data_IF_100651098463
#
_entry.id   IF_100651098463
#
_cell.length_a   1.000
_cell.length_b   1.000
_cell.length_c   1.000
_cell.angle_alpha   90.00
_cell.angle_beta   90.00
_cell.angle_gamma   90.00
#
_symmetry.space_group_name_H-M   'P 1'
#
loop_
_entity.id
_entity.type
_entity.pdbx_description
1 polymer ?
#
# COMPACT_ATOMS: atom_id res chain seq x y z
N UNK A 1 -20.24 4.63 -7.58
CA UNK A 1 -19.50 5.09 -8.52
C UNK A 1 -17.53 4.33 -8.11
N UNK A 2 -16.41 4.23 -9.27
CA UNK A 2 -15.62 3.67 -8.65
C UNK A 2 -14.16 4.65 -9.83
N UNK A 3 -13.54 4.25 -8.93
CA UNK A 3 -12.33 5.64 -9.50
C UNK A 3 -11.15 4.96 -9.97
N UNK A 4 -10.60 4.30 -10.74
CA UNK A 4 -8.89 3.57 -10.50
C UNK A 4 -8.20 4.61 -10.68
N UNK A 5 -6.85 4.28 -10.46
CA UNK A 5 -5.37 5.06 -10.41
C UNK A 5 -4.41 4.14 -10.73
N UNK A 6 -3.73 4.35 -12.26
CA UNK A 6 -2.99 3.30 -12.49
C UNK A 6 -1.45 4.27 -11.95
N UNK A 7 -0.37 3.08 -11.59
CA UNK A 7 0.76 3.93 -11.47
C UNK A 7 1.86 3.26 -11.14
N UNK A 8 2.63 3.99 -12.37
CA UNK A 8 4.18 3.13 -12.90
C UNK A 8 5.32 3.70 -12.46
N UNK A 9 6.14 3.40 -11.21
CA UNK A 9 7.66 3.65 -11.22
C UNK A 9 8.28 2.78 -11.34
N UNK A 10 9.46 3.19 -11.17
CA UNK A 10 10.77 2.96 -11.92
C UNK A 10 12.00 2.76 -10.83
N UNK A 11 12.49 1.87 -9.92
CA UNK A 11 13.49 1.84 -8.72
C UNK A 11 15.18 1.85 -9.56
N UNK A 12 15.84 2.96 -8.83
CA UNK A 12 16.98 2.36 -9.69
C UNK A 12 17.83 1.48 -8.41
N UNK A 13 17.59 0.98 -7.98
CA UNK A 13 18.00 -0.31 -7.14
C UNK A 13 17.92 -1.89 -7.05
N UNK A 14 18.69 -2.97 -6.50
CA UNK A 14 18.17 -4.60 -6.70
C UNK A 14 16.96 -4.71 -6.40
N UNK A 15 16.39 -5.67 -6.87
CA UNK A 15 14.83 -6.10 -6.47
C UNK A 15 15.11 -6.22 -4.77
N UNK A 16 15.86 -7.21 -4.59
CA UNK A 16 15.84 -7.68 -2.77
C UNK A 16 15.96 -6.37 -2.21
N UNK A 17 16.46 -5.62 -2.79
CA UNK A 17 16.93 -4.34 -1.25
C UNK A 17 15.80 -3.53 -1.24
N UNK A 18 14.82 -3.34 -2.48
CA UNK A 18 13.73 -2.49 -2.69
C UNK A 18 12.74 -3.08 -1.74
N UNK A 19 12.28 -4.53 -2.33
CA UNK A 19 11.11 -5.36 -1.60
C UNK A 19 11.54 -5.61 0.06
N UNK A 20 12.97 -5.83 0.36
CA UNK A 20 13.28 -5.67 1.45
C UNK A 20 13.11 -4.22 2.14
N UNK A 21 13.00 -3.32 2.27
CA UNK A 21 12.96 -2.13 2.11
C UNK A 21 11.55 -2.45 2.17
N UNK A 22 10.99 -2.16 1.00
CA UNK A 22 9.40 -2.10 1.21
C UNK A 22 8.21 -3.02 2.33
N UNK A 23 8.96 -4.11 2.50
CA UNK A 23 8.15 -5.29 3.81
C UNK A 23 8.90 -4.89 5.03
N UNK A 24 10.17 -4.04 4.98
CA UNK A 24 10.61 -3.54 6.65
C UNK A 24 10.00 -1.77 6.53
N UNK A 25 9.26 -1.73 5.45
CA UNK A 25 9.10 -0.07 6.20
C UNK A 25 8.40 0.49 7.38
N UNK A 26 7.78 -0.36 8.02
CA UNK A 26 6.98 0.57 9.28
C UNK A 26 7.78 -0.56 10.65
N UNK A 27 8.19 0.09 11.93
CA UNK A 27 8.03 1.63 11.79
C UNK A 27 8.74 2.59 11.22
N UNK A 28 8.29 3.70 10.78
CA UNK A 28 9.05 4.95 9.90
C UNK A 28 8.75 5.90 10.98
N UNK A 29 9.55 6.83 10.84
CA UNK A 29 9.63 7.90 11.80
C UNK A 29 9.12 9.41 10.43
N UNK A 30 9.12 9.08 9.81
CA UNK A 30 8.65 10.12 8.36
C UNK A 30 7.19 9.49 7.86
N UNK A 31 6.80 8.35 8.38
CA UNK A 31 5.06 7.74 8.17
C UNK A 31 4.64 7.75 9.74
N UNK A 32 3.99 8.35 10.32
CA UNK A 32 3.69 8.43 11.65
C UNK A 32 2.30 8.07 12.04
N UNK A 33 1.69 8.19 10.64
CA UNK A 33 -0.01 7.19 10.47
C UNK A 33 0.18 6.25 10.79
N UNK A 34 0.82 5.22 10.36
CA UNK A 34 0.91 3.71 10.69
C UNK A 34 1.23 4.03 11.99
N UNK A 35 0.46 2.97 12.91
CA UNK A 35 0.55 2.85 14.61
C UNK A 35 1.32 1.54 14.85
N UNK A 36 0.68 0.44 13.93
CA UNK A 36 1.63 -0.85 14.42
C UNK A 36 1.05 -1.82 12.60
N UNK A 37 1.94 -2.65 12.26
CA UNK A 37 1.76 -3.96 11.34
C UNK A 37 1.71 -4.86 12.29
N UNK A 38 0.63 -5.78 12.38
CA UNK A 38 1.25 -7.36 12.51
C UNK A 38 0.68 -8.11 11.04
N UNK A 39 1.75 -9.48 11.73
CA UNK A 39 2.04 -10.47 10.55
C UNK A 39 0.64 -11.68 11.31
N UNK A 40 -0.52 -11.77 10.47
CA UNK A 40 -1.36 -12.38 11.19
C UNK A 40 -1.23 -13.71 10.39
N UNK A 41 -0.06 -14.28 9.15
CA UNK A 41 0.02 -15.22 8.89
C UNK A 41 1.49 -15.70 7.61
N UNK A 42 1.95 -16.04 7.88
CA UNK A 42 3.37 -16.85 6.86
C UNK A 42 3.20 -17.82 6.57
N UNK A 43 3.29 -18.42 5.13
CA UNK A 43 3.46 -19.59 4.93
C UNK A 43 4.74 -19.21 3.77
N UNK A 44 5.58 -20.56 3.77
CA UNK A 44 6.41 -20.68 2.73
C UNK A 44 6.37 -22.52 2.06
N UNK A 45 5.49 -21.86 0.77
CA UNK A 45 5.35 -23.24 -0.55
C UNK A 45 6.76 -23.82 -0.45
N UNK A 46 6.76 -25.00 -0.11
CA UNK A 46 8.07 -25.79 -0.33
C UNK A 46 8.31 -26.40 -1.86
N UNK A 47 7.12 -26.61 -2.66
CA UNK A 47 7.56 -27.06 -4.02
C UNK A 47 7.82 -25.58 -4.87
N UNK A 48 7.61 -24.66 -4.87
CA UNK A 48 7.40 -22.87 -6.03
C UNK A 48 8.52 -22.53 -5.17
N UNK A 49 8.47 -22.64 -3.63
CA UNK A 49 9.66 -21.52 -3.34
C UNK A 49 8.96 -20.28 -2.94
N UNK A 50 7.73 -20.06 -3.11
CA UNK A 50 6.89 -19.16 -2.82
C UNK A 50 6.51 -18.66 -1.28
N UNK A 51 7.03 -17.30 -0.43
CA UNK A 51 6.51 -16.88 0.43
C UNK A 51 5.48 -16.10 0.62
N UNK A 52 4.60 -16.55 0.94
CA UNK A 52 3.35 -15.97 1.28
C UNK A 52 3.32 -15.40 2.58
N UNK A 53 3.11 -13.90 2.54
CA UNK A 53 2.58 -13.17 3.93
C UNK A 53 1.37 -12.15 4.05
N UNK A 54 0.24 -12.30 5.02
CA UNK A 54 -0.76 -11.77 5.19
C UNK A 54 -0.08 -10.96 6.79
N UNK A 55 -0.90 -9.48 6.37
CA UNK A 55 -0.23 -8.97 7.71
C UNK A 55 -1.63 -7.04 7.60
N UNK A 56 -1.67 -7.35 8.92
CA UNK A 56 -2.88 -6.31 9.51
C UNK A 56 -1.84 -5.11 9.61
N UNK A 57 -2.35 -3.61 9.03
CA UNK A 57 -1.70 -2.57 9.25
C UNK A 57 -2.42 -1.84 10.13
N UNK A 58 -2.81 -0.74 11.57
CA UNK A 58 -3.55 -0.52 11.80
C UNK A 58 -2.66 1.06 11.50
N UNK A 59 -3.77 2.09 11.37
CA UNK A 59 -3.27 3.57 10.62
C UNK A 59 -4.13 4.57 11.89
N UNK A 60 -3.54 5.57 11.64
CA UNK A 60 -4.45 6.43 12.44
C UNK A 60 -5.07 7.37 11.78
N UNK A 61 -6.59 7.82 12.06
CA UNK A 61 -7.58 8.16 11.62
C UNK A 61 -6.98 9.57 11.15
N UNK A 62 -6.71 9.89 9.85
CA UNK A 62 -6.40 10.95 9.08
C UNK A 62 -7.67 11.97 8.62
N UNK A 63 -8.63 11.38 8.91
CA UNK A 63 -9.87 12.20 9.13
C UNK A 63 -9.70 13.80 9.99
N UNK A 64 -10.07 14.84 8.97
CA UNK A 64 -9.92 16.05 9.82
C UNK A 64 -11.41 16.27 10.67
N UNK A 65 -11.72 16.90 11.95
CA UNK A 65 -12.02 16.68 12.95
C UNK A 65 -13.73 17.34 12.57
N UNK A 66 -13.61 18.74 11.41
CA UNK A 66 -14.63 18.96 10.97
C UNK A 66 -15.63 17.75 10.44
N UNK A 67 -14.79 16.70 9.80
CA UNK A 67 -15.89 15.88 9.11
C UNK A 67 -16.20 14.45 10.08
N UNK A 68 -15.47 14.50 10.45
CA UNK A 68 -15.95 13.54 11.97
C UNK A 68 -17.09 13.64 12.90
N UNK A 69 -17.57 15.09 12.44
CA UNK A 69 -18.80 15.63 13.22
C UNK A 69 -19.97 14.48 12.64
N UNK A 70 -19.52 13.80 11.34
CA UNK A 70 -20.44 12.39 10.83
C UNK A 70 -20.35 11.28 11.43
N UNK A 71 -21.59 10.80 12.64
CA UNK A 71 -21.00 9.32 13.33
C UNK A 71 -20.70 8.40 11.85
N UNK A 72 -20.52 8.11 11.32
CA UNK A 72 -19.92 7.20 10.27
C UNK A 72 -18.42 7.48 10.43
N UNK A 73 -17.70 8.55 10.28
CA UNK A 73 -16.26 8.76 10.12
C UNK A 73 -15.42 8.75 11.29
N UNK A 74 -16.24 8.89 12.86
CA UNK A 74 -16.09 8.86 13.86
C UNK A 74 -15.15 7.31 14.14
N UNK A 75 -14.55 6.89 13.80
CA UNK A 75 -13.45 5.44 14.38
C UNK A 75 -12.32 5.87 14.50
N UNK A 76 -11.90 5.10 15.43
CA UNK A 76 -10.52 5.15 16.26
C UNK A 76 -9.55 4.91 15.86
N UNK A 77 -9.37 3.98 14.89
CA UNK A 77 -8.33 3.62 13.44
C UNK A 77 -9.05 3.07 12.34
N UNK A 78 -7.95 2.93 11.58
CA UNK A 78 -8.49 2.43 10.13
C UNK A 78 -7.79 1.09 10.31
N UNK A 79 -8.18 -0.10 9.62
CA UNK A 79 -7.25 -1.08 9.73
C UNK A 79 -7.66 -1.66 8.05
N UNK A 80 -6.53 -2.21 7.87
CA UNK A 80 -5.88 -2.64 5.85
C UNK A 80 -5.49 -3.63 6.38
N UNK A 81 -5.87 -4.94 5.81
CA UNK A 81 -5.45 -6.12 5.25
C UNK A 81 -4.18 -5.70 4.26
N UNK A 82 -3.02 -6.42 3.82
CA UNK A 82 -1.95 -6.52 3.12
C UNK A 82 -1.83 -8.12 3.46
N UNK A 83 -1.94 -8.62 1.61
CA UNK A 83 -1.45 -9.95 1.26
C UNK A 83 -0.41 -9.58 0.44
N UNK A 84 1.01 -10.31 -0.14
CA UNK A 84 1.91 -10.24 -0.31
C UNK A 84 2.72 -12.20 -0.58
N UNK A 85 2.98 -11.91 -2.33
CA UNK A 85 3.63 -13.51 -2.67
C UNK A 85 4.64 -13.13 -3.33
N UNK A 86 5.52 -13.39 -2.30
CA UNK A 86 7.35 -12.96 -2.74
C UNK A 86 7.93 -14.56 -3.72
N UNK A 87 8.33 -14.41 -4.97
CA UNK A 87 9.01 -15.51 -5.61
C UNK A 87 10.64 -14.85 -5.67
N UNK A 88 11.59 -15.19 -4.75
CA UNK A 88 12.79 -14.88 -4.91
C UNK A 88 13.56 -15.53 -6.28
N UNK A 89 13.26 -17.00 -6.82
CA UNK A 89 13.34 -17.32 -7.85
C UNK A 89 13.48 -16.35 -9.13
N UNK A 90 11.98 -16.22 -9.29
CA UNK A 90 11.41 -15.45 -10.80
C UNK A 90 11.87 -14.11 -10.35
N UNK A 91 12.38 -13.06 -9.18
CA UNK A 91 12.67 -11.88 -8.60
C UNK A 91 10.89 -11.14 -8.70
N UNK A 92 10.07 -11.57 -8.70
CA UNK A 92 8.70 -10.88 -8.81
C UNK A 92 8.00 -11.15 -7.31
N UNK A 93 7.17 -10.09 -7.05
CA UNK A 93 6.46 -10.15 -5.75
C UNK A 93 5.22 -9.28 -6.15
N UNK A 94 3.96 -9.43 -5.93
CA UNK A 94 2.98 -9.13 -6.06
C UNK A 94 2.56 -8.96 -4.68
N UNK A 95 1.14 -8.11 -4.66
CA UNK A 95 0.84 -7.47 -3.18
C UNK A 95 -0.51 -6.80 -3.80
N UNK A 96 -1.27 -7.33 -2.44
CA UNK A 96 -2.80 -6.74 -2.53
C UNK A 96 -2.90 -6.39 -1.22
N UNK A 97 -3.29 -4.63 -1.39
CA UNK A 97 -3.90 -4.05 -0.07
C UNK A 97 -5.68 -4.06 -0.35
N UNK A 98 -6.30 -4.45 1.13
CA UNK A 98 -7.71 -3.83 0.80
C UNK A 98 -7.75 -3.02 2.87
N UNK A 99 -9.07 -2.65 2.62
CA UNK A 99 -9.62 -1.50 3.25
C UNK A 99 -10.71 -2.64 4.45
N UNK A 100 -10.25 -2.77 5.57
CA UNK A 100 -11.10 -3.51 6.69
C UNK A 100 -11.93 -2.50 7.09
N UNK A 101 -11.73 -1.31 7.27
CA UNK A 101 -12.26 -0.22 8.17
C UNK A 101 -13.59 0.15 6.90
N UNK A 102 -14.58 0.95 7.27
CA UNK A 102 -15.19 1.32 6.24
C UNK A 102 -15.64 1.09 4.92
N UNK A 103 -15.97 -0.52 4.79
CA UNK A 103 -16.36 -1.01 3.56
C UNK A 103 -17.81 -1.07 3.28
N UNK A 104 -18.77 -1.18 4.17
CA UNK A 104 -20.07 -0.15 4.20
C UNK A 104 -20.30 1.16 3.19
N UNK A 105 -19.29 1.39 3.01
CA UNK A 105 -19.16 3.26 2.51
C UNK A 105 -18.56 3.23 1.48
N UNK A 106 -17.18 2.56 1.53
CA UNK A 106 -16.17 2.43 0.39
C UNK A 106 -15.11 1.70 0.67
N UNK A 107 -15.20 1.05 -0.43
CA UNK A 107 -14.02 -0.20 -0.70
C UNK A 107 -13.20 0.30 -1.93
N UNK A 108 -11.87 0.29 -0.65
CA UNK A 108 -10.12 0.38 -1.19
C UNK A 108 -9.65 -0.71 -1.59
N UNK A 109 -9.06 -0.98 -2.62
CA UNK A 109 -8.06 -2.02 -3.42
C UNK A 109 -6.77 -1.84 -3.88
N UNK A 110 -5.69 -1.91 -3.43
CA UNK A 110 -4.59 -1.76 -4.32
C UNK A 110 -4.21 -3.08 -4.76
N UNK A 111 -3.78 -3.16 -5.85
CA UNK A 111 -2.63 -4.31 -5.92
C UNK A 111 -1.60 -3.81 -7.27
N UNK A 112 -0.16 -4.47 -6.43
CA UNK A 112 0.94 -3.87 -6.84
C UNK A 112 1.99 -5.06 -7.15
N UNK A 113 2.65 -5.17 -8.28
CA UNK A 113 3.77 -5.39 -9.02
C UNK A 113 4.94 -5.58 -9.08
N UNK A 114 5.82 -5.57 -8.36
CA UNK A 114 7.22 -5.45 -8.39
C UNK A 114 8.11 -6.80 -9.56
N UNK A 115 8.51 -6.15 -10.56
CA UNK A 115 9.54 -6.84 -11.02
C UNK A 115 10.57 -6.13 -11.83
N UNK A 116 11.73 -7.23 -11.72
CA UNK A 116 12.89 -6.18 -12.91
C UNK A 116 12.57 -5.97 -13.59
N UNK A 117 13.46 -4.97 -14.11
CA UNK A 117 13.47 -4.39 -15.50
C UNK A 117 14.05 -4.95 -16.57
N UNK A 118 13.35 -5.49 -17.39
CA UNK A 118 14.15 -5.88 -18.81
C UNK A 118 14.84 -5.14 -19.53
N UNK A 119 14.82 -3.68 -19.88
CA UNK A 119 14.77 -2.51 -20.69
C UNK A 119 16.47 -2.42 -20.83
N UNK A 120 17.42 -2.53 -19.65
CA UNK A 120 18.65 -2.47 -19.87
C UNK A 120 19.64 -3.60 -18.93
N UNK A 121 20.11 -4.66 -19.66
CA UNK A 121 21.09 -5.66 -18.52
C UNK A 121 22.07 -4.93 -18.35
N UNK A 122 22.64 -4.11 -17.98
CA UNK A 122 23.57 -3.26 -17.48
C UNK A 122 22.93 -2.48 -15.97
N UNK A 123 21.81 -2.57 -15.76
CA UNK A 123 20.99 -1.69 -14.82
C UNK A 123 20.09 -2.61 -14.05
N UNK A 124 20.16 -2.98 -13.32
CA UNK A 124 18.84 -3.68 -12.08
C UNK A 124 18.02 -2.76 -11.65
N UNK A 125 17.28 -2.25 -12.40
CA UNK A 125 16.25 -1.46 -12.39
C UNK A 125 14.87 -2.02 -12.00
N UNK A 126 13.86 -1.53 -10.63
CA UNK A 126 12.67 -2.30 -10.29
C UNK A 126 11.53 -1.83 -10.75
N UNK A 127 10.55 -2.15 -11.84
CA UNK A 127 9.73 -1.41 -12.27
C UNK A 127 8.32 -1.97 -10.98
N UNK A 128 7.58 -1.52 -10.59
CA UNK A 128 6.30 -1.47 -10.07
C UNK A 128 5.33 -1.09 -10.45
N UNK A 129 4.24 -1.56 -10.86
CA UNK A 129 3.11 -1.01 -11.33
C UNK A 129 2.16 -1.42 -10.00
N UNK A 130 1.38 -0.33 -9.84
CA UNK A 130 0.24 -0.06 -8.33
C UNK A 130 -1.04 0.09 -9.34
N UNK A 131 -2.16 -0.45 -9.25
CA UNK A 131 -3.49 -0.12 -9.72
C UNK A 131 -4.49 -0.03 -7.89
N UNK A 132 -4.96 1.44 -7.94
CA UNK A 132 -5.32 1.98 -6.86
C UNK A 132 -6.95 1.44 -7.57
N UNK A 133 -8.37 0.78 -7.12
CA UNK A 133 -9.74 0.93 -6.90
C UNK A 133 -10.02 1.90 -5.75
N UNK A 134 -11.14 2.77 -5.97
CA UNK A 134 -11.23 3.13 -4.96
C UNK A 134 -13.23 3.45 -5.26
N UNK A 135 -14.26 2.39 -4.52
CA UNK A 135 -15.01 2.30 -4.85
C UNK A 135 -16.30 2.68 -3.81
N UNK A 136 -17.20 3.79 -4.12
CA UNK A 136 -17.84 4.57 -3.37
C UNK A 136 -19.34 3.63 -3.38
N UNK A 137 -19.52 3.42 -2.41
CA UNK A 137 -20.83 2.69 -2.02
C UNK A 137 -22.14 3.96 -1.80
N UNK A 138 -23.23 3.74 -2.68
CA UNK A 138 -23.95 5.02 -2.87
C UNK A 138 -24.92 5.15 -1.09
N UNK A 139 -24.49 4.85 -0.06
CA UNK A 139 -25.25 5.26 1.28
C UNK A 139 -24.82 6.35 1.62
N UNK A 140 -24.96 7.49 0.80
CA UNK A 140 -24.60 8.83 1.56
C UNK A 140 -23.85 10.21 0.40
N UNK A 141 -24.29 9.96 -0.70
CA UNK A 141 -24.08 10.94 -1.47
C UNK A 141 -23.26 12.35 -0.79
N UNK A 142 -23.32 12.98 -0.05
CA UNK A 142 -23.50 14.43 0.52
C UNK A 142 -21.92 14.05 1.15
N UNK A 143 -21.51 12.97 2.42
CA UNK A 143 -20.94 12.82 3.05
C UNK A 143 -19.74 11.93 2.50
N UNK A 144 -19.59 11.05 0.94
CA UNK A 144 -18.82 10.53 0.21
C UNK A 144 -18.11 11.84 -0.82
N UNK A 145 -18.76 12.41 -0.74
CA UNK A 145 -17.70 13.52 -1.25
C UNK A 145 -16.41 14.19 -0.91
N UNK A 146 -16.88 14.36 0.58
CA UNK A 146 -15.98 14.90 1.56
C UNK A 146 -15.03 14.17 1.80
N UNK A 147 -15.26 12.91 2.18
CA UNK A 147 -13.99 11.64 2.37
C UNK A 147 -14.01 11.56 1.24
N UNK A 148 -13.67 11.46 0.00
CA UNK A 148 -13.69 10.98 -1.18
C UNK A 148 -11.62 11.66 -1.24
N UNK A 149 -11.23 12.60 -1.04
CA UNK A 149 -10.12 13.10 -0.83
C UNK A 149 -9.06 12.34 0.29
N UNK A 150 -10.00 12.22 1.71
CA UNK A 150 -9.04 11.72 2.54
C UNK A 150 -9.10 10.22 2.73
N UNK A 151 -10.08 9.62 2.09
CA UNK A 151 -9.77 8.10 2.07
C UNK A 151 -8.74 7.95 1.02
N UNK A 152 -8.65 8.56 -0.03
CA UNK A 152 -7.06 8.58 -1.06
C UNK A 152 -6.17 8.95 -0.40
N UNK A 153 -6.21 9.95 0.79
CA UNK A 153 -4.86 10.24 1.36
C UNK A 153 -4.91 9.51 2.31
N UNK A 154 -5.72 8.25 2.96
CA UNK A 154 -5.37 7.68 4.23
C UNK A 154 -4.58 6.26 3.40
N UNK A 155 -5.24 5.85 2.60
CA UNK A 155 -4.92 4.93 0.96
C UNK A 155 -3.64 5.12 1.07
N UNK A 156 -3.25 6.46 0.00
CA UNK A 156 -1.89 6.36 -0.26
C UNK A 156 -1.15 6.48 0.80
N UNK A 157 -1.27 7.26 2.12
CA UNK A 157 -0.50 7.11 2.99
C UNK A 157 0.14 5.74 3.79
N UNK A 158 -1.37 5.01 3.91
CA UNK A 158 -0.84 3.42 4.44
C UNK A 158 -0.18 2.50 4.00
N UNK A 159 -0.34 2.61 2.46
CA UNK A 159 -0.20 1.70 1.29
C UNK A 159 1.08 1.64 0.55
N UNK A 160 2.20 2.85 1.20
CA UNK A 160 3.29 2.91 0.86
C UNK A 160 3.86 4.50 -0.46
N UNK A 161 2.67 4.67 -0.98
CA UNK A 161 3.34 5.67 -1.87
C UNK A 161 3.70 6.65 -1.18
N UNK A 162 3.19 6.99 -0.08
CA UNK A 162 3.76 8.05 0.47
C UNK A 162 5.44 7.65 0.74
N UNK A 163 5.83 6.61 1.05
CA UNK A 163 6.97 5.57 1.62
C UNK A 163 8.10 6.13 -0.06
N UNK A 164 7.17 5.35 -1.31
CA UNK A 164 8.26 5.62 -2.54
C UNK A 164 8.55 6.71 -2.71
N UNK A 165 7.56 7.82 -2.83
CA UNK A 165 7.76 9.40 -3.21
C UNK A 165 8.79 9.92 -2.34
N UNK A 166 9.00 9.41 -1.06
CA UNK A 166 10.08 10.62 -0.18
C UNK A 166 11.22 9.88 0.29
N UNK A 167 11.14 8.70 0.01
CA UNK A 167 12.48 7.83 0.81
C UNK A 167 13.42 7.57 0.05
N UNK A 168 12.72 7.21 -1.22
CA UNK A 168 13.58 6.79 -2.57
C UNK A 168 14.46 8.15 -3.19
N UNK A 169 13.81 9.50 -2.88
CA UNK A 169 14.31 10.33 -3.38
C UNK A 169 15.04 11.09 -2.67
N UNK A 170 15.26 10.78 -1.66
CA UNK A 170 16.27 11.07 -0.68
C UNK A 170 18.01 9.61 0.00
N UNK A 171 17.47 8.87 -1.02
CA UNK A 171 18.48 8.10 -0.82
C UNK A 171 19.60 8.30 -2.00
N UNK A 172 20.85 8.27 -1.05
CA UNK A 172 21.86 8.63 -2.62
C UNK A 172 22.04 7.54 -3.39
N UNK A 173 21.96 8.00 -4.64
CA UNK A 173 22.31 7.29 -5.93
C UNK A 173 23.60 7.06 -5.64
N UNK A 174 24.07 6.04 -5.02
CA UNK A 174 25.36 5.21 -5.35
C UNK A 174 25.99 5.07 -6.81
N UNK A 175 26.80 5.66 -7.26
CA UNK A 175 27.55 5.62 -8.02
C UNK A 175 28.30 4.47 -8.12
#
# INVERSE_FOLDING_TARGET
MGVTVDVHQVYKYPFEQVVASYLRKYPNPMDKNVISVKIVEEKRDVSTGIIYRKRIAICQNVIPEMLRKVSILKVPSIQLEEESWLNPQERNMAMRSHCLTWTQYASMKEESVFRESTENPNWKKLGVGSIFLIALHCAGWMGAMAGQSSFKEAGFQSQGLAFSTTFWKRLPARS
#
